data_IF_302419065164
#
_entry.id   IF_302419065164
#
_cell.length_a   1.000
_cell.length_b   1.000
_cell.length_c   1.000
_cell.angle_alpha   90.00
_cell.angle_beta   90.00
_cell.angle_gamma   90.00
#
_symmetry.space_group_name_H-M   'P 1'
#
loop_
_entity.id
_entity.type
_entity.pdbx_description
1 polymer ?
#
# COMPACT_ATOMS: atom_id res chain seq x y z
N UNK A 1 -21.44 14.66 2.24
CA UNK A 1 -22.02 14.80 1.16
C UNK A 1 -20.44 15.93 0.01
N UNK A 2 -20.34 15.33 -0.71
CA UNK A 2 -19.51 15.69 -2.30
C UNK A 2 -20.06 16.53 -2.83
N UNK A 3 -19.72 17.78 -2.59
CA UNK A 3 -20.22 19.19 -3.21
C UNK A 3 -19.62 19.15 -4.80
N UNK A 4 -20.76 19.56 -5.74
CA UNK A 4 -20.08 19.41 -6.89
C UNK A 4 -18.92 20.25 -7.23
N UNK A 5 -17.74 19.72 -7.79
CA UNK A 5 -16.13 20.27 -7.96
C UNK A 5 -16.64 21.48 -9.26
N UNK A 6 -16.11 22.46 -8.34
CA UNK A 6 -15.63 24.14 -9.26
C UNK A 6 -14.57 24.37 -9.91
N UNK A 7 -13.47 23.70 -9.09
CA UNK A 7 -12.23 23.19 -8.90
C UNK A 7 -11.75 22.13 -8.62
N UNK A 8 -11.58 20.97 -9.32
CA UNK A 8 -10.91 19.83 -9.14
C UNK A 8 -9.72 20.23 -8.11
N UNK A 9 -8.49 20.24 -8.23
CA UNK A 9 -7.54 20.53 -7.52
C UNK A 9 -7.68 21.45 -6.19
N UNK A 10 -8.63 22.18 -5.71
CA UNK A 10 -9.08 23.16 -4.60
C UNK A 10 -9.84 22.12 -3.55
N UNK A 11 -10.11 20.51 -4.19
CA UNK A 11 -11.06 19.44 -3.10
C UNK A 11 -10.16 19.36 -1.93
N UNK A 12 -11.21 19.30 -0.55
CA UNK A 12 -10.41 19.17 0.73
C UNK A 12 -10.24 18.47 0.79
N UNK A 13 -10.68 17.32 -0.01
CA UNK A 13 -9.97 16.14 0.18
C UNK A 13 -8.42 15.25 -0.12
N UNK A 14 -8.10 16.45 -0.99
CA UNK A 14 -6.66 16.50 -1.13
C UNK A 14 -5.80 17.45 -0.02
N UNK A 15 -5.95 18.12 0.52
CA UNK A 15 -5.99 18.47 1.85
C UNK A 15 -5.42 17.41 2.70
N UNK A 16 -7.28 16.92 3.13
CA UNK A 16 -6.60 15.74 4.33
C UNK A 16 -5.91 14.56 3.68
N UNK A 17 -5.59 14.20 2.59
CA UNK A 17 -4.77 13.20 2.05
C UNK A 17 -3.45 13.58 2.15
N UNK A 18 -3.16 14.84 1.70
CA UNK A 18 -1.69 15.47 2.46
C UNK A 18 -1.43 15.60 3.98
N UNK A 19 -2.37 15.56 4.29
CA UNK A 19 -2.13 15.43 6.59
C UNK A 19 -1.98 13.97 6.43
N UNK A 20 -3.06 13.78 6.37
CA UNK A 20 -3.40 12.39 7.18
C UNK A 20 -3.08 10.93 6.37
N UNK A 21 -2.43 11.14 5.22
CA UNK A 21 -2.40 10.31 4.28
C UNK A 21 -3.93 9.48 3.31
N UNK A 22 -3.63 8.51 2.94
CA UNK A 22 -4.85 7.92 2.54
C UNK A 22 -5.32 6.48 3.08
N UNK A 23 -4.27 5.63 4.32
CA UNK A 23 -4.41 4.64 5.18
C UNK A 23 -5.48 5.36 6.24
N UNK A 24 -6.03 6.16 6.67
CA UNK A 24 -6.87 6.23 7.65
C UNK A 24 -8.26 6.53 7.21
N UNK A 25 -8.27 6.58 5.19
CA UNK A 25 -9.60 6.88 5.12
C UNK A 25 -10.56 5.73 4.63
N UNK A 26 -11.40 5.96 4.55
CA UNK A 26 -12.51 4.58 4.06
C UNK A 26 -12.77 4.53 2.86
N UNK A 27 -12.92 3.36 2.40
CA UNK A 27 -12.85 3.01 0.80
C UNK A 27 -13.39 4.06 -0.45
N UNK A 28 -14.62 4.49 0.36
CA UNK A 28 -15.31 5.46 -0.51
C UNK A 28 -14.63 6.99 -0.76
N UNK A 29 -13.79 7.33 0.44
CA UNK A 29 -13.19 8.59 0.29
C UNK A 29 -11.77 8.47 -0.57
N UNK A 30 -11.37 7.06 -0.37
CA UNK A 30 -10.53 7.30 -1.14
C UNK A 30 -10.42 6.60 -3.06
N UNK A 31 -11.33 5.70 -3.18
CA UNK A 31 -12.09 6.25 -4.65
C UNK A 31 -12.55 7.44 -4.78
N UNK A 32 -13.06 8.30 -4.47
CA UNK A 32 -13.43 9.81 -4.52
C UNK A 32 -12.22 10.08 -4.68
N UNK A 33 -10.55 10.34 -4.02
CA UNK A 33 -9.65 11.02 -3.89
C UNK A 33 -8.89 10.49 -5.25
N UNK A 34 -9.01 9.42 -5.78
CA UNK A 34 -8.58 8.67 -7.22
C UNK A 34 -8.98 9.70 -8.43
N UNK A 35 -10.67 9.78 -8.27
CA UNK A 35 -11.42 10.41 -9.60
C UNK A 35 -10.88 11.98 -9.16
N UNK A 36 -10.89 12.80 -7.85
CA UNK A 36 -10.20 13.93 -8.03
C UNK A 36 -9.15 14.53 -8.33
N UNK A 37 -8.04 13.63 -7.97
CA UNK A 37 -6.39 13.35 -8.61
C UNK A 37 -6.97 13.52 -9.88
N UNK A 38 -7.32 12.59 -10.65
CA UNK A 38 -7.66 12.33 -11.89
C UNK A 38 -8.08 13.65 -13.05
N UNK A 39 -9.05 14.20 -12.28
CA UNK A 39 -9.95 15.14 -12.47
C UNK A 39 -8.68 16.30 -12.72
N UNK A 40 -8.40 16.19 -11.47
CA UNK A 40 -7.00 17.51 -11.34
C UNK A 40 -5.77 18.20 -11.94
N UNK A 41 -5.33 16.35 -13.03
CA UNK A 41 -4.50 16.47 -13.41
C UNK A 41 -4.95 16.67 -14.90
N UNK A 42 -6.04 16.30 -15.22
CA UNK A 42 -6.74 16.48 -16.49
C UNK A 42 -6.97 18.33 -16.66
N UNK A 43 -7.31 18.66 -15.33
CA UNK A 43 -7.42 20.14 -15.46
C UNK A 43 -6.32 21.24 -15.86
N UNK A 44 -5.13 20.68 -15.60
CA UNK A 44 -3.88 21.06 -15.74
C UNK A 44 -2.64 21.33 -14.27
N UNK A 45 -3.48 20.68 -13.63
CA UNK A 45 -3.10 20.46 -12.09
C UNK A 45 -1.60 20.05 -12.65
N UNK A 46 -0.76 20.68 -11.01
CA UNK A 46 0.45 19.97 -11.43
C UNK A 46 0.75 18.23 -10.53
N UNK A 47 1.80 17.81 -11.24
CA UNK A 47 2.14 16.27 -10.20
C UNK A 47 2.27 16.41 -9.18
N UNK A 48 3.66 17.68 -8.75
CA UNK A 48 4.33 17.91 -7.92
C UNK A 48 3.33 17.70 -6.76
N UNK A 49 1.92 18.28 -6.91
CA UNK A 49 1.78 18.22 -5.80
C UNK A 49 0.92 16.96 -5.01
N UNK A 50 1.50 16.29 -5.75
CA UNK A 50 0.97 14.54 -5.56
C UNK A 50 2.41 13.67 -5.04
N UNK A 51 3.35 14.13 -5.88
CA UNK A 51 4.61 13.25 -5.55
C UNK A 51 4.81 13.23 -4.11
N UNK A 52 4.60 14.64 -3.26
CA UNK A 52 4.71 14.34 -1.97
C UNK A 52 3.87 13.36 -0.57
N UNK A 53 2.77 12.91 -1.44
CA UNK A 53 2.07 11.97 -0.93
C UNK A 53 2.27 11.03 -1.29
N UNK A 54 2.71 10.73 -2.46
CA UNK A 54 3.48 9.15 -3.22
C UNK A 54 4.34 8.91 -2.30
N UNK A 55 5.98 9.86 -1.84
CA UNK A 55 6.92 9.48 -0.96
C UNK A 55 6.42 9.19 0.14
N UNK A 56 5.52 9.85 0.66
CA UNK A 56 5.37 9.63 2.16
C UNK A 56 4.70 8.11 2.12
N UNK A 57 3.82 7.97 1.19
CA UNK A 57 3.04 6.27 1.17
C UNK A 57 4.30 5.51 0.83
N UNK A 58 5.15 6.09 0.20
CA UNK A 58 5.83 4.56 -0.35
C UNK A 58 6.90 4.44 0.65
N UNK A 59 7.36 5.50 1.75
CA UNK A 59 8.17 5.16 2.53
C UNK A 59 7.59 4.41 3.97
N UNK A 60 6.29 4.84 4.19
CA UNK A 60 5.87 3.74 4.92
C UNK A 60 5.43 2.63 4.34
N UNK A 61 5.21 1.95 3.32
CA UNK A 61 4.83 0.72 2.97
C UNK A 61 6.20 0.08 2.97
N UNK A 62 7.48 0.77 2.28
CA UNK A 62 8.48 0.20 2.17
C UNK A 62 9.52 -0.01 3.95
N UNK A 63 8.97 0.80 4.53
CA UNK A 63 9.04 0.41 6.28
C UNK A 63 8.41 -1.09 6.81
N UNK A 64 7.22 -0.88 6.46
CA UNK A 64 6.41 -1.74 6.75
C UNK A 64 6.84 -3.42 6.42
N UNK A 65 7.29 -3.10 4.86
CA UNK A 65 8.16 -4.34 3.87
C UNK A 65 8.54 -4.60 4.43
N UNK A 66 9.69 -3.78 4.84
CA UNK A 66 11.04 -4.30 5.57
C UNK A 66 10.85 -5.11 7.39
N UNK A 67 9.84 -4.78 8.16
CA UNK A 67 9.26 -5.80 8.91
C UNK A 67 8.94 -6.93 8.74
N UNK A 68 8.23 -7.23 7.28
CA UNK A 68 7.89 -8.06 6.76
C UNK A 68 8.54 -8.70 5.97
N UNK A 69 10.29 -8.96 5.96
CA UNK A 69 11.20 -9.42 5.34
C UNK A 69 11.53 -10.44 6.71
N UNK A 70 11.63 -10.37 7.57
CA UNK A 70 12.28 -10.79 8.52
C UNK A 70 11.39 -12.00 9.31
N UNK A 71 10.18 -12.06 8.68
CA UNK A 71 8.98 -13.44 8.94
C UNK A 71 8.82 -14.03 7.91
N UNK A 72 9.45 -13.74 6.66
CA UNK A 72 9.39 -14.82 5.37
C UNK A 72 10.89 -15.60 5.64
N UNK A 73 11.79 -15.18 5.64
CA UNK A 73 13.02 -16.03 5.64
C UNK A 73 12.71 -16.95 6.86
N UNK A 74 12.11 -16.97 8.16
CA UNK A 74 12.00 -18.16 8.94
C UNK A 74 10.73 -18.86 8.95
N UNK A 75 9.82 -18.51 7.71
CA UNK A 75 9.03 -19.32 7.95
C UNK A 75 9.16 -20.52 7.05
N UNK A 76 10.06 -19.78 5.70
CA UNK A 76 10.40 -20.61 4.65
C UNK A 76 10.89 -21.67 5.36
N UNK A 77 11.73 -21.38 6.26
CA UNK A 77 12.99 -22.42 6.50
C UNK A 77 12.45 -23.63 7.46
N UNK A 78 11.54 -23.37 8.30
CA UNK A 78 10.87 -24.39 9.07
C UNK A 78 10.05 -24.91 8.04
N UNK A 79 9.57 -24.77 7.25
CA UNK A 79 8.94 -25.18 6.28
C UNK A 79 9.55 -26.02 5.28
N UNK A 80 10.99 -25.67 4.98
CA UNK A 80 11.28 -26.70 4.26
C UNK A 80 12.50 -28.02 5.18
N UNK A 81 12.62 -27.52 6.94
CA UNK A 81 12.78 -28.50 7.97
C UNK A 81 11.66 -29.51 7.84
N UNK A 82 10.62 -29.13 8.05
CA UNK A 82 9.47 -29.95 8.14
C UNK A 82 9.11 -30.97 6.68
N UNK A 83 9.27 -30.37 5.72
CA UNK A 83 9.04 -31.29 4.60
C UNK A 83 10.01 -32.34 4.67
N UNK A 84 11.83 -31.54 4.65
CA UNK A 84 12.52 -32.46 4.75
C UNK A 84 12.82 -34.01 5.67
N UNK A 85 12.15 -33.52 7.16
CA UNK A 85 12.12 -34.20 8.03
C UNK A 85 11.21 -35.52 7.75
N UNK A 86 9.51 -35.00 7.06
CA UNK A 86 8.28 -36.18 6.65
C UNK A 86 8.77 -36.95 5.44
N UNK A 87 9.50 -36.02 4.42
CA UNK A 87 9.45 -37.22 3.29
C UNK A 87 10.89 -37.45 2.51
N UNK A 88 12.07 -36.86 3.55
CA UNK A 88 13.39 -37.31 2.93
C UNK A 88 13.46 -38.14 4.33
N UNK A 89 13.86 -37.76 5.31
CA UNK A 89 14.39 -38.87 6.61
C UNK A 89 12.98 -40.29 6.95
N UNK A 90 11.48 -39.54 7.02
CA UNK A 90 10.71 -40.60 6.64
C UNK A 90 10.71 -41.33 5.93
N UNK A 91 10.96 -41.24 4.55
CA UNK A 91 11.14 -41.80 3.77
C UNK A 91 12.12 -43.08 3.53
N UNK A 92 13.76 -42.76 4.45
CA UNK A 92 14.53 -43.28 4.57
C UNK A 92 14.52 -44.44 5.45
N UNK A 93 13.68 -44.19 6.59
CA UNK A 93 13.12 -44.69 7.87
C UNK A 93 12.34 -46.69 6.72
N UNK A 94 11.57 -46.14 6.10
CA UNK A 94 10.69 -47.57 5.98
C UNK A 94 11.42 -48.36 4.71
N UNK A 95 12.59 -47.96 4.30
CA UNK A 95 13.89 -48.85 3.11
C UNK A 95 14.53 -49.67 3.61
#
# INVERSE_FOLDING_TARGET
MFSKIQNPCDDPIISKVRKNGMVPMSLKERIYFIRVKRACLNAGGSEEVFAQIELKEYNRDFGKAREMSSWTSTFSYSVIVALFYYFVLGHMADV
#
